data_IF_124039624924
#
_entry.id   IF_124039624924
#
_cell.length_a   1.000
_cell.length_b   1.000
_cell.length_c   1.000
_cell.angle_alpha   90.00
_cell.angle_beta   90.00
_cell.angle_gamma   90.00
#
_symmetry.space_group_name_H-M   'P 1'
#
loop_
_entity.id
_entity.type
_entity.pdbx_description
1 polymer ?
#
# COMPACT_ATOMS: atom_id res chain seq x y z
N UNK A 1 0.85 -30.19 0.70
CA UNK A 1 -0.03 -29.01 0.21
C UNK A 1 1.03 -28.15 0.17
N UNK A 2 1.71 -27.74 -0.37
CA UNK A 2 3.09 -26.98 -0.13
C UNK A 2 2.32 -25.44 0.35
N UNK A 3 2.33 -25.10 1.24
CA UNK A 3 2.13 -23.42 1.55
C UNK A 3 4.12 -22.63 1.48
N UNK A 4 4.59 -23.04 0.22
CA UNK A 4 5.76 -22.23 -0.25
C UNK A 4 5.36 -20.96 -0.57
N UNK A 5 6.53 -20.37 0.48
CA UNK A 5 7.07 -19.09 0.06
C UNK A 5 6.39 -18.19 -0.14
N UNK A 6 5.81 -17.32 0.75
CA UNK A 6 6.17 -15.71 0.65
C UNK A 6 7.21 -15.32 0.49
N UNK A 7 7.65 -15.23 -0.93
CA UNK A 7 8.58 -14.01 -0.93
C UNK A 7 8.37 -12.59 -0.04
N UNK A 8 9.09 -12.74 0.83
CA UNK A 8 9.88 -11.55 1.70
C UNK A 8 10.82 -11.37 1.11
N UNK A 9 10.82 -10.43 -0.17
CA UNK A 9 12.12 -10.15 -1.12
C UNK A 9 11.62 -8.96 -1.74
N UNK A 10 11.69 -7.88 -1.45
CA UNK A 10 11.27 -6.77 -2.17
C UNK A 10 11.35 -6.81 -3.82
N UNK A 11 10.72 -7.38 -4.77
CA UNK A 11 10.30 -7.78 -5.63
C UNK A 11 10.08 -5.94 -6.69
N UNK A 12 11.75 -6.02 -6.95
CA UNK A 12 12.49 -4.77 -7.99
C UNK A 12 11.11 -4.39 -8.69
N UNK A 13 10.32 -2.96 -8.53
CA UNK A 13 9.77 -2.69 -9.74
C UNK A 13 10.50 -2.37 -11.00
N UNK A 14 9.75 -3.06 -12.04
CA UNK A 14 10.15 -3.14 -13.32
C UNK A 14 9.89 -1.58 -13.91
N UNK A 15 10.14 -0.68 -13.35
CA UNK A 15 9.60 1.10 -14.16
C UNK A 15 10.43 1.38 -15.93
N UNK A 16 8.65 1.35 -16.37
CA UNK A 16 8.88 2.01 -17.70
C UNK A 16 7.92 3.06 -17.87
N UNK A 17 8.22 3.87 -19.04
CA UNK A 17 7.70 5.46 -19.32
C UNK A 17 5.99 4.36 -19.74
N UNK A 18 5.02 4.18 -19.58
CA UNK A 18 3.58 4.14 -20.06
C UNK A 18 2.71 4.97 -20.00
N UNK A 19 2.05 5.10 -21.36
CA UNK A 19 0.77 5.34 -21.62
C UNK A 19 -0.36 4.93 -20.86
N UNK A 20 -1.02 5.55 -20.13
CA UNK A 20 -1.99 4.88 -19.25
C UNK A 20 -3.34 4.69 -19.73
N UNK A 21 -3.69 5.19 -20.58
CA UNK A 21 -4.78 5.72 -21.30
C UNK A 21 -4.83 4.14 -22.29
N UNK A 22 -3.28 3.74 -22.87
CA UNK A 22 -3.06 2.49 -23.53
C UNK A 22 -3.29 1.68 -22.31
N UNK A 23 -2.43 1.41 -21.33
CA UNK A 23 -2.42 0.15 -20.89
C UNK A 23 -4.19 0.05 -20.30
N UNK A 24 -4.29 0.80 -19.81
CA UNK A 24 -5.66 0.52 -19.04
C UNK A 24 -6.85 -0.23 -20.72
N UNK A 25 -7.10 0.62 -21.35
CA UNK A 25 -7.64 -0.09 -22.66
C UNK A 25 -7.27 -1.64 -22.98
N UNK A 26 -5.98 -2.18 -23.14
CA UNK A 26 -5.19 -3.18 -22.93
C UNK A 26 -5.95 -3.93 -22.21
N UNK A 27 -5.80 -3.54 -20.89
CA UNK A 27 -6.22 -4.25 -19.45
C UNK A 27 -7.96 -4.35 -19.90
N UNK A 28 -8.74 -3.56 -20.48
CA UNK A 28 -9.94 -3.94 -20.40
C UNK A 28 -10.32 -5.21 -21.77
N UNK A 29 -9.51 -4.92 -22.60
CA UNK A 29 -10.03 -5.56 -24.17
C UNK A 29 -9.54 -6.85 -24.00
N UNK A 30 -8.39 -7.60 -23.14
CA UNK A 30 -7.66 -8.92 -22.98
C UNK A 30 -8.39 -9.50 -21.87
N UNK A 31 -9.95 -8.44 -21.26
CA UNK A 31 -11.08 -9.23 -19.76
C UNK A 31 -12.09 -8.99 -21.04
N UNK A 32 -12.63 -8.77 -22.16
CA UNK A 32 -13.66 -8.56 -22.53
C UNK A 32 -14.40 -7.53 -22.08
N UNK A 33 -14.11 -6.52 -21.66
CA UNK A 33 -15.03 -5.28 -20.60
C UNK A 33 -15.49 -4.17 -21.49
N UNK A 34 -14.67 -4.21 -22.39
CA UNK A 34 -14.96 -2.64 -23.30
C UNK A 34 -16.43 -2.51 -23.64
N UNK A 35 -17.41 -3.16 -23.60
CA UNK A 35 -19.00 -2.37 -23.56
C UNK A 35 -18.82 -2.88 -21.97
N UNK A 36 -18.64 -2.88 -20.83
CA UNK A 36 -19.09 -2.82 -19.92
C UNK A 36 -18.90 -1.38 -18.48
N UNK A 37 -17.87 -0.90 -19.55
CA UNK A 37 -16.77 -0.36 -18.76
C UNK A 37 -16.11 1.40 -19.85
N UNK A 38 -16.76 2.11 -19.19
CA UNK A 38 -16.92 3.47 -19.76
C UNK A 38 -15.78 4.25 -19.27
N UNK A 39 -14.89 4.33 -20.50
CA UNK A 39 -13.37 4.70 -19.90
C UNK A 39 -13.19 6.15 -20.38
N UNK A 40 -12.98 6.94 -19.27
CA UNK A 40 -12.79 8.20 -19.44
C UNK A 40 -11.08 8.79 -18.96
N UNK A 41 -10.47 8.80 -20.22
CA UNK A 41 -8.87 9.21 -20.33
C UNK A 41 -8.79 10.56 -20.88
N UNK A 42 -7.92 11.59 -20.51
CA UNK A 42 -7.02 12.45 -21.47
C UNK A 42 -6.29 11.21 -22.30
N UNK A 43 -6.04 12.15 -23.31
CA UNK A 43 -4.71 11.51 -24.08
C UNK A 43 -3.25 11.97 -23.63
N UNK A 44 -2.49 10.82 -23.50
CA UNK A 44 -0.89 11.34 -23.28
C UNK A 44 -1.03 11.94 -21.98
N UNK A 45 -1.54 10.46 -20.82
CA UNK A 45 -0.58 10.32 -19.67
C UNK A 45 0.13 9.74 -19.57
N UNK A 46 1.26 10.07 -19.68
CA UNK A 46 2.49 8.92 -19.58
C UNK A 46 3.09 9.08 -18.23
N UNK A 47 2.97 8.21 -17.58
CA UNK A 47 3.90 7.50 -16.06
C UNK A 47 4.42 6.60 -16.17
N UNK A 48 5.58 6.76 -14.66
CA UNK A 48 6.85 5.96 -15.09
C UNK A 48 6.37 4.71 -13.98
N UNK A 49 5.58 3.60 -14.37
CA UNK A 49 5.48 2.52 -13.29
C UNK A 49 5.82 1.30 -14.04
N UNK A 50 5.10 0.17 -13.06
CA UNK A 50 5.38 -1.13 -13.37
C UNK A 50 4.12 -1.60 -14.10
N UNK A 51 3.98 -1.43 -15.55
CA UNK A 51 2.81 -1.97 -16.46
C UNK A 51 2.16 -3.44 -15.87
N UNK A 52 3.03 -4.57 -15.27
CA UNK A 52 2.34 -5.87 -15.38
C UNK A 52 1.62 -5.05 -13.74
N UNK A 53 2.20 -4.61 -12.29
CA UNK A 53 1.25 -4.48 -11.21
C UNK A 53 0.53 -3.31 -11.71
N UNK A 54 0.25 -2.45 -12.57
CA UNK A 54 -1.23 -1.60 -12.64
C UNK A 54 -1.79 -2.40 -13.94
N UNK A 55 -1.67 -3.10 -14.31
CA UNK A 55 -2.82 -3.91 -14.95
C UNK A 55 -3.43 -5.11 -13.81
N UNK A 56 -2.59 -5.53 -12.84
CA UNK A 56 -3.39 -6.18 -11.54
C UNK A 56 -4.02 -5.15 -11.06
N UNK A 57 -3.57 -4.11 -10.77
CA UNK A 57 -4.06 -3.16 -10.06
C UNK A 57 -5.95 -2.73 -10.70
N UNK A 58 -5.64 -2.59 -11.62
CA UNK A 58 -6.79 -1.82 -12.34
C UNK A 58 -7.72 -3.04 -12.70
N UNK A 59 -7.20 -4.21 -13.24
CA UNK A 59 -8.14 -5.39 -12.99
C UNK A 59 -8.50 -5.60 -12.07
N UNK A 60 -8.19 -5.71 -10.66
CA UNK A 60 -8.63 -5.76 -9.53
C UNK A 60 -9.66 -4.66 -9.01
N UNK A 61 -9.29 -3.98 -9.17
CA UNK A 61 -10.60 -2.69 -9.42
C UNK A 61 -12.05 -2.63 -9.82
N UNK A 62 -11.66 -2.82 -11.04
CA UNK A 62 -12.63 -3.02 -12.27
C UNK A 62 -13.50 -4.03 -12.28
N UNK A 63 -13.01 -5.46 -11.47
CA UNK A 63 -13.34 -6.68 -11.80
C UNK A 63 -14.32 -6.65 -10.24
N UNK A 64 -13.95 -5.73 -9.22
CA UNK A 64 -14.64 -5.43 -8.35
C UNK A 64 -15.96 -5.05 -8.04
N UNK A 65 -16.24 -3.32 -9.03
CA UNK A 65 -16.79 -2.57 -9.31
C UNK A 65 -17.35 -3.91 -10.14
N UNK A 66 -17.79 -4.41 -11.27
CA UNK A 66 -18.40 -5.13 -12.14
C UNK A 66 -19.15 -6.17 -11.36
N UNK A 67 -18.40 -6.95 -10.84
CA UNK A 67 -19.09 -8.04 -10.04
C UNK A 67 -19.72 -7.46 -8.45
N UNK A 68 -19.59 -6.25 -7.83
CA UNK A 68 -20.73 -5.61 -7.16
C UNK A 68 -21.41 -4.80 -7.29
N UNK A 69 -21.11 -3.68 -8.12
CA UNK A 69 -21.62 -2.84 -8.64
C UNK A 69 -22.67 -2.80 -10.09
N UNK A 70 -22.13 -3.52 -10.44
CA UNK A 70 -22.56 -4.15 -12.22
C UNK A 70 -22.64 -3.03 -13.02
N UNK A 71 -23.14 -3.42 -13.83
CA UNK A 71 -22.45 -2.81 -15.98
C UNK A 71 -23.54 -1.28 -15.85
N UNK A 72 -22.58 -0.13 -16.06
CA UNK A 72 -21.71 0.32 -16.74
C UNK A 72 -20.92 0.39 -15.50
N UNK A 73 -19.33 0.47 -15.32
CA UNK A 73 -18.36 0.56 -14.42
C UNK A 73 -17.48 1.96 -15.03
N UNK A 74 -17.65 3.09 -14.26
CA UNK A 74 -16.42 4.67 -14.99
C UNK A 74 -15.54 4.10 -14.33
N UNK A 75 -14.39 4.39 -15.62
CA UNK A 75 -12.82 4.16 -15.32
C UNK A 75 -12.79 5.58 -15.70
N UNK A 76 -12.10 6.47 -14.98
CA UNK A 76 -11.60 8.37 -15.08
C UNK A 76 -10.42 8.09 -14.23
N UNK A 77 -9.67 8.23 -15.42
CA UNK A 77 -8.19 8.71 -15.71
C UNK A 77 -7.76 10.51 -15.41
N UNK A 78 -7.03 11.01 -14.20
CA UNK A 78 -6.64 12.23 -14.97
C UNK A 78 -4.86 12.66 -13.73
N UNK A 79 -4.68 13.46 -13.89
CA UNK A 79 -3.09 14.13 -13.18
C UNK A 79 -4.10 14.93 -12.16
N UNK A 80 -3.14 14.79 -11.25
CA UNK A 80 -4.00 15.67 -9.96
C UNK A 80 -2.15 16.25 -9.08
N UNK A 81 -2.42 17.06 -8.79
CA UNK A 81 -1.24 17.95 -8.16
C UNK A 81 -0.65 17.12 -6.70
N UNK A 82 0.58 16.96 -6.86
CA UNK A 82 0.78 15.71 -5.74
C UNK A 82 0.67 16.28 -4.36
N UNK A 83 -0.17 15.49 -3.62
CA UNK A 83 -0.81 15.58 -2.25
C UNK A 83 0.47 15.92 -1.69
N UNK A 84 0.05 17.62 -0.71
CA UNK A 84 1.19 17.72 0.09
C UNK A 84 1.47 17.13 1.42
N UNK A 85 2.19 15.84 1.83
CA UNK A 85 2.42 15.15 3.03
C UNK A 85 3.78 15.45 4.08
N UNK A 86 2.95 16.21 4.85
CA UNK A 86 4.14 16.98 6.30
C UNK A 86 5.27 15.88 6.60
N UNK A 87 6.39 16.67 6.37
CA UNK A 87 7.80 16.04 6.39
C UNK A 87 8.05 15.66 5.28
N UNK A 88 7.58 15.02 4.40
CA UNK A 88 7.87 15.09 3.09
C UNK A 88 8.63 15.88 1.70
N UNK A 89 10.08 16.26 1.55
CA UNK A 89 10.07 17.23 0.54
C UNK A 89 9.64 16.85 -0.69
N UNK A 90 8.71 17.27 -1.37
CA UNK A 90 8.25 17.45 -2.79
C UNK A 90 8.15 18.40 -3.48
N UNK A 91 8.31 17.98 -4.95
CA UNK A 91 8.80 18.90 -6.29
C UNK A 91 7.16 19.82 -6.41
N UNK A 92 7.37 21.28 -6.12
CA UNK A 92 6.08 21.95 -6.03
C UNK A 92 5.19 21.85 -7.82
N UNK A 93 6.04 21.17 -8.63
CA UNK A 93 5.47 20.72 -10.06
C UNK A 93 5.41 19.29 -10.18
N UNK A 94 5.19 18.24 -9.23
CA UNK A 94 5.11 17.13 -8.82
C UNK A 94 3.47 16.57 -9.26
N UNK A 95 3.44 15.68 -9.42
CA UNK A 95 2.02 15.48 -10.10
C UNK A 95 1.55 13.68 -9.58
N UNK A 96 0.80 13.55 -9.20
CA UNK A 96 -0.02 12.41 -9.14
C UNK A 96 -0.89 11.37 -10.52
N UNK A 97 -0.45 10.56 -10.56
CA UNK A 97 -1.56 9.22 -11.54
C UNK A 97 -2.41 9.26 -10.38
N UNK A 98 -4.04 9.73 -10.89
CA UNK A 98 -5.61 8.96 -10.04
C UNK A 98 -5.98 8.69 -11.26
N UNK A 99 -6.61 7.45 -11.32
CA UNK A 99 -7.59 6.21 -10.90
C UNK A 99 -8.44 5.82 -10.58
N UNK A 100 -9.73 6.75 -10.58
CA UNK A 100 -11.00 6.53 -10.01
C UNK A 100 -11.90 5.23 -10.86
N UNK A 101 -11.97 3.91 -10.39
CA UNK A 101 -13.21 3.44 -10.64
C UNK A 101 -14.37 3.22 -9.73
N UNK A 102 -15.67 3.73 -10.56
CA UNK A 102 -16.65 4.50 -9.89
C UNK A 102 -17.88 3.17 -10.71
N UNK A 103 -18.75 2.50 -9.63
CA UNK A 103 -20.02 1.68 -9.64
C UNK A 103 -21.56 2.53 -9.38
N UNK A 104 -22.33 1.62 -10.00
CA UNK A 104 -23.85 2.68 -9.59
C UNK A 104 -24.45 1.19 -8.63
N UNK A 105 -23.32 0.52 -7.91
CA UNK A 105 -24.30 -0.46 -7.16
C UNK A 105 -25.16 -0.33 -5.71
N UNK A 106 -24.77 -1.13 -5.08
CA UNK A 106 -25.81 -0.39 -3.24
C UNK A 106 -24.31 0.18 -2.14
N UNK A 107 -22.97 0.23 -3.06
CA UNK A 107 -22.20 0.70 -2.28
C UNK A 107 -21.22 -0.33 -1.22
N UNK A 108 -20.87 0.24 -0.86
CA UNK A 108 -19.87 -0.61 0.25
C UNK A 108 -20.27 -0.29 1.88
N UNK A 109 -20.55 -1.36 2.52
CA UNK A 109 -21.64 -1.23 3.53
C UNK A 109 -20.39 -0.34 5.13
N UNK A 110 -20.40 0.70 5.74
CA UNK A 110 -19.82 1.80 6.50
C UNK A 110 -19.00 1.00 7.36
N UNK A 111 -19.47 0.08 7.91
CA UNK A 111 -18.70 -1.03 9.13
C UNK A 111 -17.48 -1.47 7.90
N UNK A 112 -17.75 -2.08 6.84
CA UNK A 112 -16.97 -2.58 5.93
C UNK A 112 -15.35 -2.01 5.40
N UNK A 113 -16.20 -0.22 5.01
CA UNK A 113 -15.75 0.54 4.16
C UNK A 113 -14.08 0.94 4.44
N UNK A 114 -13.54 0.63 6.29
CA UNK A 114 -12.25 1.24 6.63
C UNK A 114 -11.68 -0.25 6.29
N UNK A 115 -12.14 -1.35 5.96
CA UNK A 115 -11.09 -2.70 6.03
C UNK A 115 -11.05 -3.59 4.66
N UNK A 116 -11.71 -2.83 3.54
CA UNK A 116 -11.91 -3.54 2.16
C UNK A 116 -10.51 -3.78 1.43
N UNK A 117 -9.51 -2.99 2.20
CA UNK A 117 -8.25 -3.21 1.31
C UNK A 117 -7.43 -4.24 2.62
N UNK A 118 -7.91 -5.15 3.24
CA UNK A 118 -6.97 -5.62 4.66
C UNK A 118 -7.21 -7.42 3.90
N UNK A 119 -6.13 -7.85 4.00
CA UNK A 119 -6.17 -8.86 3.37
C UNK A 119 -7.18 -9.78 4.20
N UNK A 120 -7.63 -10.85 2.96
CA UNK A 120 -8.29 -12.02 3.25
C UNK A 120 -9.96 -11.42 3.60
N UNK A 121 -10.13 -9.86 3.75
CA UNK A 121 -10.99 -9.44 4.64
C UNK A 121 -12.69 -9.83 3.54
N UNK A 122 -13.42 -10.15 4.62
CA UNK A 122 -14.96 -10.54 3.05
C UNK A 122 -16.02 -9.68 4.35
N UNK A 123 -16.62 -9.14 3.48
CA UNK A 123 -17.70 -8.31 4.29
C UNK A 123 -18.55 -9.92 4.83
N UNK A 124 -19.37 -10.45 5.67
CA UNK A 124 -20.12 -11.35 5.48
C UNK A 124 -21.06 -11.40 5.34
N UNK A 125 -21.27 -11.68 4.59
CA UNK A 125 -22.54 -12.02 3.28
C UNK A 125 -22.78 -13.26 2.42
N UNK A 126 -23.27 -14.29 2.69
CA UNK A 126 -23.86 -15.28 2.04
C UNK A 126 -22.58 -16.44 1.81
N UNK A 127 -22.87 -17.88 3.18
CA UNK A 127 -22.26 -19.01 1.96
C UNK A 127 -23.38 -19.39 0.88
N UNK A 128 -22.70 -18.67 -0.16
CA UNK A 128 -22.78 -19.69 -1.26
C UNK A 128 -21.46 -18.82 -2.77
N UNK A 129 -20.41 -20.25 -2.37
CA UNK A 129 -19.48 -19.78 -3.58
C UNK A 129 -18.93 -19.00 -4.10
N UNK A 130 -18.43 -17.66 -2.99
CA UNK A 130 -17.82 -16.54 -3.90
C UNK A 130 -16.53 -17.09 -4.09
N UNK A 131 -16.64 -17.15 -5.42
CA UNK A 131 -15.07 -17.16 -6.08
C UNK A 131 -14.04 -16.42 -6.28
N UNK A 132 -13.80 -15.44 -4.76
CA UNK A 132 -13.12 -14.50 -4.66
C UNK A 132 -12.28 -14.78 -3.35
N UNK A 133 -10.80 -15.00 -3.59
CA UNK A 133 -9.77 -15.13 -2.28
C UNK A 133 -10.17 -14.07 -1.05
N UNK A 134 -10.66 -12.80 -1.16
CA UNK A 134 -10.46 -11.81 -0.66
C UNK A 134 -9.29 -11.05 -0.61
N UNK A 135 -8.25 -11.23 -2.16
CA UNK A 135 -7.20 -10.88 -1.85
C UNK A 135 -7.01 -9.79 -2.61
N UNK A 136 -8.09 -9.36 -3.67
CA UNK A 136 -7.92 -8.49 -4.88
C UNK A 136 -7.79 -7.13 -4.57
N UNK A 137 -8.21 -6.76 -3.27
CA UNK A 137 -8.07 -4.40 -3.09
C UNK A 137 -6.60 -5.00 -2.16
N UNK A 138 -5.99 -5.67 -1.24
CA UNK A 138 -5.28 -5.86 -0.25
C UNK A 138 -3.76 -6.34 -1.80
N UNK A 139 -4.02 -6.31 -2.91
CA UNK A 139 -2.96 -6.79 -3.58
C UNK A 139 -2.96 -5.33 -4.46
N UNK A 140 -4.11 -4.56 -5.13
CA UNK A 140 -3.77 -3.28 -4.92
C UNK A 140 -3.43 -2.10 -3.89
N UNK A 141 -3.65 -2.40 -2.60
CA UNK A 141 -2.51 -1.46 -1.54
C UNK A 141 -1.77 -1.71 -1.69
N UNK A 142 -0.77 -3.55 -2.15
CA UNK A 142 0.42 -3.49 -1.86
C UNK A 142 0.98 -3.23 -2.74
N UNK A 143 0.85 -3.25 -4.34
CA UNK A 143 1.18 -2.31 -5.15
C UNK A 143 1.16 -0.97 -5.20
N UNK A 144 0.33 -0.57 -5.16
CA UNK A 144 0.74 1.25 -4.83
C UNK A 144 1.11 1.69 -4.29
N UNK A 145 1.02 0.83 -2.42
CA UNK A 145 2.65 1.22 -1.47
C UNK A 145 3.94 1.37 -2.26
N UNK A 146 3.83 -0.09 -2.74
CA UNK A 146 5.60 -0.04 -3.55
C UNK A 146 6.06 0.64 -4.40
N UNK A 147 4.91 1.60 -5.34
CA UNK A 147 4.86 2.50 -6.41
C UNK A 147 5.08 3.93 -5.68
N UNK A 148 4.76 4.02 -4.13
CA UNK A 148 4.61 5.21 -3.31
C UNK A 148 4.22 6.03 -3.23
N UNK A 149 2.78 4.95 -4.03
CA UNK A 149 1.39 5.69 -3.86
C UNK A 149 0.50 5.10 -2.90
N UNK A 150 -0.36 4.92 -3.05
CA UNK A 150 -2.16 4.60 -2.03
C UNK A 150 -3.21 4.32 -3.18
N UNK A 151 -4.43 3.59 -2.01
CA UNK A 151 -5.91 3.42 -2.99
C UNK A 151 -6.43 3.79 -1.63
N UNK A 152 -7.85 4.35 -2.15
CA UNK A 152 -8.62 4.44 -1.09
C UNK A 152 -10.25 3.91 -2.01
N UNK A 153 -11.17 3.71 -0.78
CA UNK A 153 -12.51 3.55 -1.13
C UNK A 153 -13.71 4.55 -0.53
N UNK A 154 -14.53 4.82 -0.98
CA UNK A 154 -15.69 5.74 -0.95
C UNK A 154 -16.96 5.37 -1.14
N UNK A 155 -17.23 5.78 -0.71
CA UNK A 155 -19.13 5.80 -1.53
C UNK A 155 -19.65 7.09 -2.08
N UNK A 156 -20.59 6.89 -3.07
CA UNK A 156 -21.06 7.91 -3.76
C UNK A 156 -21.99 8.52 -3.22
N UNK A 157 -22.27 9.82 -3.47
CA UNK A 157 -23.94 9.98 -3.02
C UNK A 157 -24.35 9.70 -4.06
N UNK A 158 -25.76 9.21 -3.75
CA UNK A 158 -26.77 8.65 -4.53
C UNK A 158 -26.68 6.93 -5.06
N UNK A 159 -25.59 6.84 -4.45
CA UNK A 159 -25.62 5.15 -5.00
C UNK A 159 -23.99 4.82 -5.62
N UNK A 160 -23.59 3.61 -5.41
CA UNK A 160 -22.21 3.01 -5.75
C UNK A 160 -21.66 3.13 -4.93
N UNK A 161 -20.41 2.57 -5.23
CA UNK A 161 -18.50 2.54 -4.50
C UNK A 161 -18.37 3.15 -5.62
N UNK A 162 -17.07 4.15 -5.03
CA UNK A 162 -15.64 4.68 -5.89
C UNK A 162 -14.31 3.86 -5.40
N UNK A 163 -13.52 3.72 -6.08
CA UNK A 163 -12.26 3.05 -5.96
C UNK A 163 -11.32 4.29 -6.10
N UNK A 164 -10.32 4.65 -5.80
CA UNK A 164 -9.68 5.76 -6.20
C UNK A 164 -8.15 4.82 -5.81
N UNK A 165 -7.34 4.87 -6.96
CA UNK A 165 -6.07 4.57 -6.89
C UNK A 165 -5.15 5.99 -7.30
N UNK A 166 -3.95 6.54 -6.42
CA UNK A 166 -3.10 7.30 -6.42
C UNK A 166 -1.40 7.08 -6.55
N UNK A 167 -0.95 7.02 -7.81
CA UNK A 167 0.51 6.70 -8.16
C UNK A 167 1.12 8.02 -8.38
N UNK A 168 2.73 7.96 -8.10
CA UNK A 168 3.17 9.47 -8.42
C UNK A 168 3.10 9.00 -10.10
N UNK A 169 3.33 10.18 -11.16
CA UNK A 169 3.77 10.06 -12.25
C UNK A 169 5.28 10.07 -12.26
N UNK A 170 5.63 10.24 -11.69
CA UNK A 170 7.37 9.69 -11.78
C UNK A 170 7.60 9.66 -10.21
N UNK A 171 8.20 8.19 -10.06
CA UNK A 171 8.28 7.80 -8.66
C UNK A 171 9.50 8.30 -8.15
N UNK A 172 9.12 9.11 -6.72
CA UNK A 172 10.43 9.63 -5.48
C UNK A 172 11.88 9.02 -6.11
N UNK A 173 13.02 9.71 -7.06
CA UNK A 173 14.12 9.46 -6.61
C UNK A 173 14.49 8.30 -5.28
N UNK A 174 15.00 7.38 -5.58
CA UNK A 174 15.22 6.92 -4.16
C UNK A 174 16.99 6.93 -4.33
N UNK A 175 17.52 7.32 -3.33
CA UNK A 175 18.74 7.23 -3.45
C UNK A 175 19.70 6.14 -3.48
N UNK A 176 18.63 5.28 -3.41
CA UNK A 176 19.17 3.69 -3.72
C UNK A 176 19.29 3.12 -5.01
N UNK A 177 18.71 4.21 -6.36
CA UNK A 177 18.79 4.22 -7.62
C UNK A 177 20.45 4.01 -7.89
N UNK A 178 21.08 2.96 -7.89
CA UNK A 178 22.73 3.05 -8.46
C UNK A 178 22.11 2.42 -9.81
N UNK A 179 21.81 3.61 -11.40
CA UNK A 179 21.57 2.91 -12.26
C UNK A 179 22.39 2.27 -12.98
N UNK A 180 22.44 1.18 -13.65
CA UNK A 180 23.45 0.49 -13.92
C UNK A 180 24.22 1.04 -15.78
N UNK A 181 23.41 1.66 -15.67
CA UNK A 181 23.62 1.98 -17.01
C UNK A 181 24.52 3.76 -17.28
N UNK A 182 24.23 4.42 -16.29
CA UNK A 182 25.18 5.33 -16.05
C UNK A 182 26.22 5.97 -15.35
N UNK A 183 27.33 5.27 -16.43
CA UNK A 183 28.28 5.45 -16.01
C UNK A 183 28.52 7.03 -15.89
N UNK A 184 28.57 7.43 -14.65
CA UNK A 184 29.39 9.05 -14.06
C UNK A 184 30.79 8.64 -13.54
N UNK A 185 31.63 8.17 -14.56
CA UNK A 185 32.91 8.33 -14.24
C UNK A 185 33.54 8.93 -15.27
N UNK A 186 34.13 10.05 -14.55
CA UNK A 186 34.58 10.93 -15.43
C UNK A 186 35.83 10.38 -16.20
N UNK A 187 35.77 10.60 -17.75
CA UNK A 187 36.67 9.96 -18.35
C UNK A 187 38.54 9.99 -17.50
N UNK A 188 39.42 8.68 -17.40
CA UNK A 188 40.12 8.67 -16.39
C UNK A 188 41.61 9.29 -17.24
N UNK A 189 41.23 9.84 -18.01
CA UNK A 189 42.25 10.56 -19.71
C UNK A 189 42.55 12.10 -19.83
N UNK A 190 42.31 13.02 -18.23
CA UNK A 190 42.85 13.87 -18.31
C UNK A 190 43.47 13.94 -17.22
N UNK A 191 44.79 14.10 -17.36
CA UNK A 191 45.95 14.69 -17.01
C UNK A 191 46.09 14.85 -15.44
N UNK A 192 46.70 14.10 -14.51
CA UNK A 192 47.31 14.37 -13.21
C UNK A 192 48.49 14.47 -13.12
N UNK A 193 48.98 16.13 -13.36
CA UNK A 193 50.43 16.48 -13.19
C UNK A 193 50.65 16.62 -11.66
N UNK A 194 51.37 15.82 -10.98
CA UNK A 194 51.95 15.62 -10.07
C UNK A 194 51.66 17.30 -9.36
N UNK A 195 51.68 17.32 -7.97
CA UNK A 195 53.15 18.09 -7.09
C UNK A 195 52.51 17.34 -5.71
N UNK A 196 53.37 16.77 -5.03
CA UNK A 196 54.19 17.09 -3.76
C UNK A 196 52.96 16.88 -2.48
N UNK A 197 53.23 15.95 -1.86
CA UNK A 197 53.94 15.70 -0.42
C UNK A 197 52.48 16.55 0.90
N UNK A 198 52.23 15.50 1.18
CA UNK A 198 50.82 15.20 2.96
C UNK A 198 51.21 14.17 3.39
N UNK A 199 52.08 13.82 4.31
CA UNK A 199 52.18 12.52 5.17
C UNK A 199 50.41 12.61 6.16
N UNK A 200 49.84 11.14 5.57
CA UNK A 200 48.96 10.74 6.32
C UNK A 200 49.57 10.25 7.47
N UNK A 201 48.94 10.04 8.63
CA UNK A 201 49.27 9.38 9.94
C UNK A 201 48.89 8.19 10.52
N UNK A 202 50.12 6.98 10.97
CA UNK A 202 49.46 5.73 10.95
C UNK A 202 48.17 5.66 12.41
N UNK A 203 47.51 4.60 11.56
CA UNK A 203 46.37 4.40 12.16
C UNK A 203 46.01 3.81 13.50
N UNK A 204 47.25 3.26 13.64
CA UNK A 204 47.48 2.91 15.40
C UNK A 204 47.84 3.48 16.59
N UNK A 205 47.59 4.86 17.00
CA UNK A 205 47.66 5.75 18.20
C UNK A 205 46.80 5.47 19.08
N UNK A 206 46.70 4.83 19.97
CA UNK A 206 45.46 4.61 21.06
C UNK A 206 45.64 6.00 21.69
N UNK A 207 44.09 6.60 21.47
CA UNK A 207 43.23 7.56 22.13
C UNK A 207 43.14 7.43 23.61
N UNK A 208 43.61 7.55 24.75
CA UNK A 208 43.46 7.54 25.75
C UNK A 208 42.13 8.05 26.24
N UNK A 209 41.13 7.57 27.11
CA UNK A 209 39.76 8.44 27.55
C UNK A 209 39.90 9.21 28.18
N UNK A 210 39.43 10.34 28.27
CA UNK A 210 39.73 11.39 28.94
C UNK A 210 38.27 11.54 30.56
N UNK A 211 39.26 12.24 31.43
CA UNK A 211 38.05 11.82 32.66
C UNK A 211 36.65 12.82 32.58
N UNK A 212 36.73 12.83 31.65
CA UNK A 212 35.19 13.21 31.31
C UNK A 212 34.33 12.14 30.84
N UNK A 213 33.91 11.09 30.68
CA UNK A 213 33.45 9.79 30.31
C UNK A 213 33.32 9.13 31.50
N UNK A 214 33.88 8.90 32.65
CA UNK A 214 33.46 8.35 33.54
C UNK A 214 32.27 8.90 34.24
N UNK A 215 31.83 9.72 34.51
CA UNK A 215 30.58 10.49 35.11
C UNK A 215 29.18 10.10 34.61
N UNK A 216 28.98 9.57 33.84
CA UNK A 216 28.04 9.22 32.93
C UNK A 216 27.31 7.71 33.04
N UNK A 217 27.96 6.59 34.07
CA UNK A 217 27.76 5.34 33.94
C UNK A 217 26.96 5.19 35.50
N UNK A 218 26.89 5.67 36.16
CA UNK A 218 26.10 5.69 37.56
C UNK A 218 24.95 5.88 37.92
N UNK A 219 23.89 4.95 37.84
CA UNK A 219 22.84 5.54 38.21
C UNK A 219 21.65 4.08 37.27
N UNK A 220 21.88 2.96 38.03
CA UNK A 220 21.21 1.61 37.55
C UNK A 220 21.16 1.09 38.81
N UNK A 221 20.94 1.52 39.90
CA UNK A 221 20.28 0.26 40.26
C UNK A 221 19.63 0.93 41.73
N UNK A 222 17.89 0.75 41.22
CA UNK A 222 16.54 1.22 42.01
C UNK A 222 16.09 0.07 42.12
N UNK A 223 15.57 -0.40 43.54
CA UNK A 223 14.60 -2.03 43.55
C UNK A 223 13.37 -1.89 43.13
N UNK A 224 12.29 -2.64 42.82
CA UNK A 224 11.35 -3.29 42.19
C UNK A 224 10.12 -3.30 43.01
N UNK A 225 9.00 -2.31 43.33
CA UNK A 225 8.39 -2.37 44.55
C UNK A 225 7.16 -3.22 44.44
N UNK A 226 6.64 -4.31 45.47
CA UNK A 226 5.74 -4.62 45.09
C UNK A 226 4.58 -5.04 44.76
N UNK A 227 4.01 -5.41 43.60
CA UNK A 227 2.34 -5.26 43.17
C UNK A 227 1.67 -5.73 44.59
N UNK A 228 0.83 -5.21 44.92
CA UNK A 228 -0.61 -5.73 45.62
C UNK A 228 -1.37 -6.15 45.12
N UNK A 229 -1.83 -7.56 45.46
CA UNK A 229 -2.77 -8.68 45.58
C UNK A 229 -4.13 -8.16 44.95
N UNK A 230 -4.37 -8.62 43.84
CA UNK A 230 -5.70 -8.22 43.32
C UNK A 230 -7.03 -8.73 44.00
N UNK A 231 -7.83 -8.60 44.72
CA UNK A 231 -8.78 -9.56 45.16
C UNK A 231 -9.86 -11.06 43.88
N UNK A 232 -9.47 -12.01 44.99
CA UNK A 232 -10.25 -13.07 43.93
C UNK A 232 -11.83 -12.46 44.24
N UNK A 233 -12.62 -12.61 42.73
CA UNK A 233 -14.06 -12.04 42.29
C UNK A 233 -14.55 -13.23 42.86
N UNK A 234 -15.70 -12.85 43.73
CA UNK A 234 -16.35 -13.84 44.36
C UNK A 234 -17.50 -15.04 43.23
N UNK A 235 -17.55 -16.41 43.80
CA UNK A 235 -18.79 -17.25 43.23
C UNK A 235 -20.10 -16.32 43.80
N UNK A 236 -20.80 -17.18 42.94
CA UNK A 236 -22.26 -17.21 43.06
C UNK A 236 -23.31 -16.59 41.54
N UNK A 237 -24.41 -17.10 41.44
CA UNK A 237 -24.23 -18.50 41.19
C UNK A 237 -25.26 -19.05 39.65
N UNK A 238 -25.76 -20.18 39.35
CA UNK A 238 -26.26 -20.55 38.20
C UNK A 238 -27.45 -19.94 38.49
N UNK A 239 -28.40 -19.19 36.95
CA UNK A 239 -29.72 -19.51 36.81
C UNK A 239 -30.21 -20.68 36.29
N UNK A 240 -30.86 -20.88 36.91
CA UNK A 240 -31.93 -22.24 36.27
C UNK A 240 -32.50 -22.23 34.80
N UNK A 241 -32.15 -23.51 34.01
CA UNK A 241 -33.07 -23.85 33.12
C UNK A 241 -34.12 -24.15 33.74
N UNK A 242 -35.71 -23.92 33.72
CA UNK A 242 -36.72 -24.73 33.68
C UNK A 242 -37.75 -24.34 32.66
N UNK A 243 -38.51 -25.15 31.86
CA UNK A 243 -38.83 -24.67 30.90
C UNK A 243 -40.23 -24.64 31.29
N UNK A 244 -41.33 -23.96 30.24
CA UNK A 244 -42.77 -23.78 30.59
C UNK A 244 -43.38 -23.75 29.16
N UNK A 245 -43.22 -24.54 28.56
CA UNK A 245 -44.03 -25.17 27.90
C UNK A 245 -45.25 -25.16 27.88
N UNK A 246 -46.21 -23.85 27.75
CA UNK A 246 -47.50 -23.76 27.87
C UNK A 246 -48.19 -23.96 26.24
N UNK A 247 -48.42 -25.73 25.74
CA UNK A 247 -49.25 -26.29 24.80
C UNK A 247 -50.10 -26.66 25.49
N UNK A 248 -51.60 -26.42 25.22
CA UNK A 248 -52.82 -27.78 24.97
C UNK A 248 -53.71 -27.85 25.92
N UNK A 249 -55.01 -27.75 25.44
CA UNK A 249 -56.29 -27.67 26.54
C UNK A 249 -57.05 -26.19 26.38
N UNK A 250 -58.34 -25.81 25.71
CA UNK A 250 -59.14 -26.85 24.69
C UNK A 250 -59.62 -25.53 23.08
#
# INVERSE_FOLDING_TARGET
MEVSRFDAGTAALVLDDVDIADLVTACLDARAWMDAVDLRSPRGIVARVDARRLDVMVSNLVGNALRHGGSPVTVEIRREPRAHTPGVLVDPDAEDLVIDVSDTGPGIPEDVLPHVFDRFYKADSSRARSEGSGLGLSIVMENARIHGGTAYASNIPGGGAMFSLRLPLVPPEDDHYTDPGRSRWPDPDDSWDDPDEGVWPDPDEGVEPTDAELAAAALDDAPVPDEPDRPVSGDSPRADDDASRRGGRR
#
